data_IF_793198094030
#
_entry.id   IF_793198094030
#
_cell.length_a   1.000
_cell.length_b   1.000
_cell.length_c   1.000
_cell.angle_alpha   90.00
_cell.angle_beta   90.00
_cell.angle_gamma   90.00
#
_symmetry.space_group_name_H-M   'P 1'
#
loop_
_entity.id
_entity.type
_entity.pdbx_description
1 polymer ?
#
# COMPACT_ATOMS: atom_id res chain seq x y z
N UNK A 1 -16.56 8.13 -18.17
CA UNK A 1 -15.73 6.71 -17.75
C UNK A 1 -16.85 6.13 -17.33
N UNK A 2 -18.13 5.42 -17.90
CA UNK A 2 -18.58 4.77 -16.92
C UNK A 2 -17.94 3.63 -15.71
N UNK A 3 -18.38 3.41 -14.88
CA UNK A 3 -18.09 3.27 -13.76
C UNK A 3 -18.20 1.06 -12.90
N UNK A 4 -17.05 0.66 -14.12
CA UNK A 4 -17.38 -0.78 -13.96
C UNK A 4 -17.28 -1.17 -12.40
N UNK A 5 -18.34 -1.24 -12.25
CA UNK A 5 -18.91 -1.99 -10.64
C UNK A 5 -18.47 -3.24 -10.25
N UNK A 6 -18.35 -4.06 -11.47
CA UNK A 6 -18.01 -5.46 -11.02
C UNK A 6 -16.04 -5.50 -10.58
N UNK A 7 -15.61 -4.41 -10.80
CA UNK A 7 -14.42 -3.72 -10.33
C UNK A 7 -14.26 -3.82 -9.31
N UNK A 8 -14.63 -2.97 -8.43
CA UNK A 8 -15.24 -2.81 -7.10
C UNK A 8 -15.52 -3.40 -6.31
N UNK A 9 -16.51 -4.15 -6.78
CA UNK A 9 -17.55 -5.24 -6.04
C UNK A 9 -16.02 -6.42 -5.70
N UNK A 10 -15.05 -6.80 -6.67
CA UNK A 10 -13.86 -7.74 -6.60
C UNK A 10 -12.57 -7.55 -5.30
N UNK A 11 -12.41 -5.97 -5.59
CA UNK A 11 -11.88 -5.11 -4.75
C UNK A 11 -12.12 -5.13 -3.55
N UNK A 12 -13.81 -4.89 -2.62
CA UNK A 12 -14.16 -4.87 -1.43
C UNK A 12 -14.10 -6.16 -1.36
N UNK A 13 -14.23 -7.51 -1.81
CA UNK A 13 -14.32 -8.97 -1.23
C UNK A 13 -12.98 -9.03 -1.25
N UNK A 14 -11.95 -8.88 -2.18
CA UNK A 14 -10.35 -8.92 -1.69
C UNK A 14 -9.93 -8.25 -0.25
N UNK A 15 -10.32 -6.54 -0.23
CA UNK A 15 -10.08 -6.36 1.16
C UNK A 15 -10.62 -7.14 2.76
N UNK A 16 -12.25 -7.64 1.90
CA UNK A 16 -12.55 -8.17 3.22
C UNK A 16 -11.57 -9.88 3.66
N UNK A 17 -11.76 -10.56 2.63
CA UNK A 17 -10.92 -11.33 2.99
C UNK A 17 -9.42 -11.31 3.06
N UNK A 18 -8.91 -10.16 3.15
CA UNK A 18 -7.53 -9.91 3.70
C UNK A 18 -7.71 -9.43 5.18
N UNK A 19 -8.50 -8.62 5.26
CA UNK A 19 -9.14 -8.12 6.66
C UNK A 19 -9.62 -9.36 7.95
N UNK A 20 -10.56 -10.03 7.32
CA UNK A 20 -10.85 -11.51 8.06
C UNK A 20 -9.17 -12.44 8.41
N UNK A 21 -8.25 -12.75 7.22
CA UNK A 21 -6.83 -13.35 7.68
C UNK A 21 -6.69 -12.82 8.72
N UNK A 22 -6.37 -11.45 8.76
CA UNK A 22 -5.15 -10.84 9.53
C UNK A 22 -6.40 -10.92 11.03
N UNK A 23 -7.75 -10.72 11.22
CA UNK A 23 -8.12 -10.88 11.95
C UNK A 23 -8.29 -12.52 12.93
N UNK A 24 -8.40 -13.42 12.27
CA UNK A 24 -7.80 -14.82 12.97
C UNK A 24 -6.79 -14.84 13.16
N UNK A 25 -5.46 -14.67 12.27
CA UNK A 25 -4.25 -14.41 12.89
C UNK A 25 -4.43 -13.95 14.25
N UNK A 26 -4.59 -12.94 14.45
CA UNK A 26 -4.57 -12.35 15.73
C UNK A 26 -5.52 -12.81 17.09
N UNK A 27 -6.77 -13.36 16.66
CA UNK A 27 -7.15 -14.28 17.77
C UNK A 27 -6.88 -15.97 17.46
N UNK A 28 -5.52 -15.43 17.60
CA UNK A 28 -4.60 -17.33 17.30
C UNK A 28 -5.22 -18.29 16.34
N UNK A 29 -6.54 -18.14 15.84
CA UNK A 29 -6.86 -19.23 15.19
C UNK A 29 -6.06 -19.82 14.03
N UNK A 30 -5.73 -20.75 13.70
CA UNK A 30 -5.08 -21.29 12.86
C UNK A 30 -6.18 -21.60 11.13
N UNK A 31 -6.05 -20.34 10.92
CA UNK A 31 -6.68 -20.73 9.39
C UNK A 31 -6.21 -21.94 8.56
N UNK A 32 -7.47 -23.10 8.65
CA UNK A 32 -7.32 -24.34 7.84
C UNK A 32 -7.86 -23.66 6.15
N UNK A 33 -6.60 -24.36 5.42
CA UNK A 33 -7.47 -24.29 3.78
C UNK A 33 -7.38 -23.01 3.45
N UNK A 34 -8.35 -22.44 2.86
CA UNK A 34 -9.16 -21.13 2.05
C UNK A 34 -8.79 -19.71 2.98
N UNK A 35 -9.33 -20.19 4.23
CA UNK A 35 -8.24 -18.67 4.87
C UNK A 35 -7.29 -18.45 5.11
N UNK A 36 -6.09 -19.34 5.33
CA UNK A 36 -4.33 -19.18 4.41
C UNK A 36 -4.05 -18.46 3.01
N UNK A 37 -5.42 -18.12 2.54
CA UNK A 37 -5.57 -17.67 1.02
C UNK A 37 -5.74 -16.34 0.96
N UNK A 38 -5.33 -15.34 2.17
CA UNK A 38 -5.53 -13.85 2.47
C UNK A 38 -4.53 -13.03 1.77
N UNK A 39 -3.33 -14.04 1.59
CA UNK A 39 -2.13 -13.29 0.55
C UNK A 39 -2.84 -13.31 -0.71
N UNK A 40 -3.64 -13.78 -1.13
CA UNK A 40 -4.28 -14.19 -2.74
C UNK A 40 -5.30 -12.86 -2.95
N UNK A 41 -6.19 -12.29 -1.73
CA UNK A 41 -6.38 -10.96 -1.55
C UNK A 41 -5.07 -9.86 -2.02
N UNK A 42 -4.39 -10.21 -1.66
CA UNK A 42 -3.21 -9.16 -1.81
C UNK A 42 -3.21 -9.21 -3.53
N UNK A 43 -2.69 -9.94 -3.75
CA UNK A 43 -2.17 -10.44 -5.46
C UNK A 43 -3.26 -10.08 -6.04
N UNK A 44 -4.70 -10.43 -6.05
CA UNK A 44 -6.04 -9.72 -6.39
C UNK A 44 -5.94 -8.16 -6.88
N UNK A 45 -5.47 -7.79 -5.35
CA UNK A 45 -5.54 -6.26 -5.21
C UNK A 45 -4.63 -5.45 -6.58
N UNK A 46 -3.44 -5.97 -6.54
CA UNK A 46 -2.31 -5.73 -7.14
C UNK A 46 -2.81 -5.88 -8.82
N UNK A 47 -3.16 -6.59 -9.23
CA UNK A 47 -3.89 -7.29 -10.37
C UNK A 47 -4.90 -5.89 -10.71
N UNK A 48 -5.58 -5.60 -9.90
CA UNK A 48 -7.12 -5.03 -9.93
C UNK A 48 -6.52 -3.60 -10.28
N UNK A 49 -5.32 -3.34 -9.47
CA UNK A 49 -4.99 -1.78 -9.19
C UNK A 49 -4.04 -1.34 -10.87
N UNK A 50 -3.21 -2.72 -10.92
CA UNK A 50 -2.39 -2.25 -12.42
C UNK A 50 -3.44 -2.08 -13.58
N UNK A 51 -4.53 -2.98 -13.96
CA UNK A 51 -5.72 -3.22 -14.52
C UNK A 51 -6.35 -1.33 -14.39
N UNK A 52 -7.08 -1.25 -13.95
CA UNK A 52 -7.21 0.45 -13.67
C UNK A 52 -6.52 1.00 -13.95
N UNK A 53 -5.09 1.18 -13.33
CA UNK A 53 -4.09 2.29 -13.70
C UNK A 53 -4.24 2.00 -15.57
N UNK A 54 -3.62 1.05 -16.23
CA UNK A 54 -3.59 1.08 -17.08
C UNK A 54 -4.80 1.37 -18.06
N UNK A 55 -6.27 1.17 -17.57
CA UNK A 55 -7.53 1.55 -18.37
C UNK A 55 -7.61 3.30 -17.87
N UNK A 56 -7.14 3.85 -16.95
CA UNK A 56 -7.45 4.98 -16.70
C UNK A 56 -6.17 6.20 -16.90
N UNK A 57 -5.31 5.43 -17.51
CA UNK A 57 -3.84 5.76 -17.93
C UNK A 57 -3.93 6.06 -19.58
N UNK A 58 -4.70 5.84 -20.16
CA UNK A 58 -5.15 6.17 -21.70
C UNK A 58 -4.62 7.30 -22.38
N UNK A 59 -4.36 7.61 -23.01
CA UNK A 59 -3.47 8.74 -23.75
C UNK A 59 -3.21 10.05 -23.68
N UNK A 60 -3.60 10.65 -22.84
CA UNK A 60 -3.15 12.10 -21.93
C UNK A 60 -2.91 12.32 -20.51
N UNK A 61 -2.39 11.46 -19.23
CA UNK A 61 -1.97 11.58 -18.50
C UNK A 61 -0.21 11.89 -18.22
N UNK A 62 -0.20 12.84 -17.75
CA UNK A 62 1.53 13.63 -17.28
C UNK A 62 1.28 12.91 -16.05
N UNK A 63 3.08 12.46 -15.93
CA UNK A 63 3.25 11.61 -15.33
C UNK A 63 3.39 11.99 -14.03
N UNK A 64 3.62 13.74 -13.97
CA UNK A 64 3.57 14.34 -12.74
C UNK A 64 1.81 13.95 -12.59
N UNK A 65 1.20 14.56 -12.65
CA UNK A 65 -0.28 14.50 -12.33
C UNK A 65 -1.12 13.05 -11.92
N UNK A 66 -0.24 11.90 -12.81
CA UNK A 66 -0.24 10.61 -11.95
C UNK A 66 0.43 10.35 -10.59
N UNK A 67 1.51 10.73 -10.31
CA UNK A 67 2.23 10.49 -9.25
C UNK A 67 1.58 11.52 -8.04
N UNK A 68 1.02 12.58 -8.25
CA UNK A 68 0.80 13.14 -7.60
C UNK A 68 -1.24 12.91 -6.77
N UNK A 69 -1.61 12.35 -7.96
CA UNK A 69 -2.84 11.64 -7.80
C UNK A 69 -3.01 10.58 -6.64
N UNK A 70 -1.89 9.62 -7.07
CA UNK A 70 -1.24 8.47 -6.24
C UNK A 70 -0.92 8.47 -4.68
N UNK A 71 -0.09 9.68 -4.52
CA UNK A 71 0.51 10.10 -3.84
C UNK A 71 -0.39 10.57 -2.31
N UNK A 72 -1.41 11.09 -2.95
CA UNK A 72 -2.54 11.86 -2.54
C UNK A 72 -3.54 10.52 -1.97
N UNK A 73 -3.77 9.47 -2.73
CA UNK A 73 -4.39 8.14 -2.66
C UNK A 73 -4.20 7.72 -1.03
N UNK A 74 -2.77 7.46 -1.42
CA UNK A 74 -2.00 6.34 -0.56
C UNK A 74 -1.83 7.62 1.20
N UNK A 75 -1.02 8.41 0.99
CA UNK A 75 -0.58 8.83 1.99
C UNK A 75 -1.05 9.38 3.12
N UNK A 76 -2.13 10.00 2.80
CA UNK A 76 -3.56 10.72 3.90
C UNK A 76 -3.97 9.17 4.79
N UNK A 77 -4.04 8.71 4.39
CA UNK A 77 -4.56 7.53 5.45
C UNK A 77 -3.41 6.90 5.88
N UNK A 78 -2.26 6.64 5.17
CA UNK A 78 -1.11 5.92 6.05
C UNK A 78 -1.16 7.03 7.01
N UNK A 79 -0.35 7.94 6.84
CA UNK A 79 -0.50 9.06 8.20
C UNK A 79 -1.38 8.84 9.10
N UNK A 80 -2.44 8.70 8.92
CA UNK A 80 -3.23 8.81 9.91
C UNK A 80 -3.25 7.97 10.55
N UNK A 81 -3.14 6.25 10.33
CA UNK A 81 -3.16 5.75 10.93
C UNK A 81 -2.02 5.14 11.54
N UNK A 82 -0.50 5.52 11.00
CA UNK A 82 0.68 5.50 11.80
C UNK A 82 0.81 6.90 12.82
N UNK A 83 0.10 7.82 13.04
CA UNK A 83 -0.08 8.52 13.41
C UNK A 83 -0.74 8.24 14.98
N UNK A 84 -2.10 7.38 14.49
CA UNK A 84 -2.83 6.84 15.75
C UNK A 84 -2.20 5.46 16.43
N UNK A 85 -1.24 5.17 15.40
CA UNK A 85 -0.94 3.81 16.34
C UNK A 85 0.25 4.44 17.34
N UNK A 86 1.09 5.75 16.69
CA UNK A 86 1.58 6.03 17.81
C UNK A 86 1.39 6.82 19.27
N UNK A 87 0.55 7.20 18.95
CA UNK A 87 -0.73 7.92 19.91
C UNK A 87 -0.81 6.75 20.92
N UNK A 88 -1.60 5.88 20.50
CA UNK A 88 -1.47 4.73 21.19
C UNK A 88 -0.71 3.97 21.99
N UNK A 89 0.73 3.97 21.33
CA UNK A 89 1.42 3.27 21.65
C UNK A 89 2.21 4.10 22.89
N UNK A 90 2.14 5.79 22.68
CA UNK A 90 2.73 6.71 23.33
C UNK A 90 1.45 6.37 24.70
N UNK A 91 0.93 6.10 25.05
CA UNK A 91 -1.21 6.56 25.92
C UNK A 91 -0.30 5.33 26.79
N UNK A 92 -0.17 4.42 25.97
CA UNK A 92 -0.81 2.61 26.88
C UNK A 92 0.72 2.39 26.59
N UNK A 93 2.29 2.13 26.63
CA UNK A 93 3.39 2.01 26.63
C UNK A 93 3.06 0.40 26.39
N UNK A 94 2.64 -0.07 25.78
CA UNK A 94 2.51 -1.45 25.23
C UNK A 94 3.36 -2.01 24.59
N UNK A 95 4.71 -1.50 24.00
CA UNK A 95 5.57 -2.59 23.45
C UNK A 95 6.79 -1.01 23.09
N UNK A 96 7.59 -1.15 23.73
CA UNK A 96 9.30 0.02 23.71
C UNK A 96 9.74 -0.92 22.41
N UNK A 97 9.48 -2.36 22.38
CA UNK A 97 10.08 -2.85 21.81
C UNK A 97 10.07 -3.26 19.89
N UNK A 98 8.79 -2.95 19.71
CA UNK A 98 8.27 -2.44 18.57
C UNK A 98 8.33 -1.41 17.94
N UNK A 99 8.06 0.24 18.78
CA UNK A 99 9.42 0.89 18.54
C UNK A 99 10.54 1.49 18.32
N UNK A 100 11.47 0.49 19.30
CA UNK A 100 12.46 0.38 19.02
C UNK A 100 13.49 -0.52 17.52
N UNK A 101 12.50 -1.46 17.09
CA UNK A 101 12.30 -2.16 16.15
C UNK A 101 12.47 -1.27 14.28
N UNK A 102 11.05 -0.33 14.75
CA UNK A 102 10.34 0.82 13.50
C UNK A 102 11.20 1.94 13.51
N UNK A 103 11.52 2.66 14.16
CA UNK A 103 12.22 3.47 14.58
C UNK A 103 11.99 4.62 16.31
N UNK A 104 12.54 4.39 17.41
CA UNK A 104 12.38 5.00 18.00
C UNK A 104 13.57 5.69 18.20
N UNK A 105 13.94 6.30 17.13
CA UNK A 105 14.36 7.29 17.01
C UNK A 105 13.87 8.17 15.67
N UNK A 106 14.38 9.58 15.18
CA UNK A 106 13.79 9.94 14.56
C UNK A 106 14.05 10.03 12.96
N UNK A 107 15.17 9.05 12.83
CA UNK A 107 15.95 8.66 11.74
C UNK A 107 14.74 7.35 10.97
N UNK A 108 14.33 6.52 11.97
CA UNK A 108 13.45 5.45 11.64
C UNK A 108 12.10 5.90 11.56
N UNK A 109 11.50 7.38 12.69
CA UNK A 109 10.64 7.43 11.87
C UNK A 109 10.24 8.17 10.54
N UNK A 110 11.17 8.94 9.97
CA UNK A 110 11.70 9.53 8.74
C UNK A 110 11.28 8.21 7.80
N UNK A 111 11.81 7.27 8.10
CA UNK A 111 11.77 6.10 7.04
C UNK A 111 10.06 5.67 7.09
N UNK A 112 9.93 5.91 8.08
CA UNK A 112 8.03 5.40 8.21
C UNK A 112 7.29 6.41 7.93
N UNK A 113 7.58 7.36 7.52
CA UNK A 113 6.76 8.26 6.69
C UNK A 113 7.15 8.26 5.39
N UNK A 114 8.15 7.96 4.72
CA UNK A 114 8.80 7.56 3.83
C UNK A 114 8.06 6.94 3.15
N UNK A 115 7.93 5.47 3.84
CA UNK A 115 7.74 4.12 3.62
C UNK A 115 8.35 3.62 3.03
N UNK A 116 9.90 4.01 3.70
CA UNK A 116 10.84 3.50 3.37
C UNK A 116 11.82 1.98 3.87
N UNK A 117 12.46 0.93 3.40
CA UNK A 117 13.03 -0.11 4.17
C UNK A 117 13.89 0.33 5.04
N UNK A 118 14.04 0.50 6.02
CA UNK A 118 15.39 0.64 7.25
C UNK A 118 16.78 0.25 6.98
N UNK A 119 16.42 -1.21 6.52
CA UNK A 119 17.76 -1.87 6.44
C UNK A 119 17.78 -3.41 6.19
N UNK A 120 18.49 -3.84 4.91
CA UNK A 120 18.28 -5.53 4.83
C UNK A 120 17.08 -5.25 3.48
N UNK A 121 16.21 -6.63 2.75
CA UNK A 121 15.13 -6.84 1.97
C UNK A 121 14.34 -6.15 2.62
N UNK A 122 13.21 -5.55 1.82
CA UNK A 122 12.12 -5.19 2.20
C UNK A 122 10.87 -6.25 3.23
N UNK A 123 11.49 -6.64 4.45
CA UNK A 123 10.60 -6.77 5.22
C UNK A 123 9.81 -6.23 5.81
N UNK A 124 8.56 -6.68 6.30
CA UNK A 124 7.47 -6.36 7.18
C UNK A 124 8.34 -5.74 8.29
N UNK A 125 9.07 -6.18 9.12
CA UNK A 125 9.71 -6.50 10.31
C UNK A 125 10.34 -4.88 10.28
N UNK A 126 10.43 -4.13 9.24
CA UNK A 126 11.36 -2.76 9.59
C UNK A 126 9.97 -1.39 9.31
N UNK A 127 8.95 -1.59 9.13
CA UNK A 127 7.64 -0.35 9.43
C UNK A 127 6.61 -0.93 10.51
N UNK A 128 6.80 0.35 11.30
CA UNK A 128 5.89 0.57 12.62
C UNK A 128 4.40 -0.21 12.50
N UNK A 129 3.63 0.19 10.98
CA UNK A 129 2.50 -0.61 11.43
C UNK A 129 3.18 -1.86 9.76
N UNK A 130 3.22 -2.58 10.49
CA UNK A 130 3.58 -4.04 10.04
C UNK A 130 2.81 -4.64 8.49
N UNK A 131 1.63 -4.11 8.60
CA UNK A 131 0.46 -4.24 7.39
C UNK A 131 0.55 -3.50 6.41
N UNK A 132 1.01 -2.18 6.38
CA UNK A 132 1.61 -1.45 5.57
C UNK A 132 3.07 -2.05 4.57
N UNK A 133 3.16 -3.01 4.56
CA UNK A 133 4.35 -3.59 3.65
C UNK A 133 3.28 -3.90 1.88
N UNK A 134 1.93 -4.32 2.08
CA UNK A 134 1.63 -3.95 0.85
C UNK A 134 1.40 -2.75 0.25
N UNK A 135 1.13 -1.52 0.84
CA UNK A 135 1.19 -0.15 0.28
C UNK A 135 2.95 0.34 -0.12
N UNK A 136 3.33 -0.19 0.48
CA UNK A 136 5.18 -0.02 0.00
C UNK A 136 4.86 -0.66 -1.45
N UNK A 137 4.78 -2.05 -1.42
CA UNK A 137 5.02 -2.26 -3.16
C UNK A 137 4.06 -2.06 -3.88
N UNK A 138 2.69 -1.10 -3.38
CA UNK A 138 1.92 -0.40 -4.35
C UNK A 138 2.82 0.99 -4.74
N UNK A 139 3.32 1.40 -3.97
CA UNK A 139 4.33 3.08 -4.11
C UNK A 139 5.17 2.15 -5.31
N UNK A 140 5.90 1.32 -4.94
CA UNK A 140 7.17 0.92 -5.85
C UNK A 140 6.40 0.72 -7.54
N UNK A 141 4.85 -0.01 -7.47
CA UNK A 141 4.44 -0.21 -8.93
C UNK A 141 4.39 0.81 -9.20
N UNK A 142 3.71 2.29 -8.83
CA UNK A 142 3.47 3.33 -9.12
C UNK A 142 4.61 3.91 -9.53
N UNK A 143 5.82 4.07 -8.97
CA UNK A 143 7.44 4.63 -9.15
C UNK A 143 7.50 3.90 -10.55
N UNK A 144 7.24 2.89 -11.01
CA UNK A 144 7.37 1.53 -12.14
C UNK A 144 6.76 2.41 -13.29
N UNK A 145 5.34 2.61 -12.73
CA UNK A 145 4.80 3.18 -13.86
C UNK A 145 4.72 4.77 -13.83
N UNK A 146 4.83 5.77 -13.43
CA UNK A 146 5.33 7.03 -13.65
C UNK A 146 6.83 7.05 -14.20
N UNK A 147 7.50 6.42 -13.77
CA UNK A 147 8.84 6.26 -15.23
C UNK A 147 9.16 5.55 -16.30
N UNK A 148 7.42 4.57 -16.73
CA UNK A 148 7.24 4.32 -17.80
C UNK A 148 6.53 5.30 -18.62
N UNK A 149 6.00 6.35 -17.59
CA UNK A 149 5.09 7.42 -18.82
C UNK A 149 5.84 8.91 -18.70
N UNK A 150 6.99 8.08 -18.02
CA UNK A 150 8.11 9.77 -18.58
C UNK A 150 8.88 9.17 -19.78
N UNK A 151 8.94 8.31 -19.76
CA UNK A 151 9.61 7.51 -20.97
C UNK A 151 9.06 7.90 -22.37
N UNK A 152 7.49 7.89 -22.30
CA UNK A 152 6.43 7.35 -23.37
C UNK A 152 6.47 8.92 -23.54
N UNK A 153 7.34 9.11 -24.89
CA UNK A 153 6.93 10.00 -25.88
C UNK A 153 5.83 10.81 -26.46
N UNK A 154 5.12 11.86 -25.89
CA UNK A 154 3.94 11.97 -26.19
C UNK A 154 3.16 11.80 -28.16
N UNK A 155 3.28 11.24 -28.13
CA UNK A 155 2.88 10.69 -29.67
C UNK A 155 2.30 12.52 -30.27
N UNK A 156 3.20 13.63 -31.08
CA UNK A 156 3.13 14.66 -31.74
C UNK A 156 2.50 14.36 -32.76
N UNK A 157 0.60 14.32 -32.62
CA UNK A 157 -0.16 14.33 -33.80
C UNK A 157 0.79 15.43 -34.43
N UNK A 158 0.93 15.44 -35.88
CA UNK A 158 1.65 16.43 -36.73
C UNK A 158 0.11 16.20 -37.66
N UNK A 159 -0.67 17.53 -37.05
CA UNK A 159 -1.58 17.78 -38.08
C UNK A 159 -1.36 18.04 -39.48
#
# INVERSE_FOLDING_TARGET
MQKIYSLQYLRAFAAIWVLLTHVLQQCEVRPNGVFWAGQWGVDIFFLLSGFIIYLTTREKSSWVNFSIKRIFRIYPAYLLILALYLLYNSTFALNTSELAMGGGDLRGLIYNVLMLPISGPITTRSLIVGQAWSTVFELYFYSLFAILLFFKKPKRYIL
#
